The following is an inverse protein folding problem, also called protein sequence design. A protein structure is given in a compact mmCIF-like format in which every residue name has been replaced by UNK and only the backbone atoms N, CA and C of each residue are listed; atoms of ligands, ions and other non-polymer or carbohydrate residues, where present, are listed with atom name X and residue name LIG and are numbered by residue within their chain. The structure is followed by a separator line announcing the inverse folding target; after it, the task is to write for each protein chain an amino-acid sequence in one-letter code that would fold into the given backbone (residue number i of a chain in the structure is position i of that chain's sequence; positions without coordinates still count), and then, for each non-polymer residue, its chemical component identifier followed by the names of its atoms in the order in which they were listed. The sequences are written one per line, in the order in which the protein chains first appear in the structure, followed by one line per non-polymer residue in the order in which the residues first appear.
data_IF_275357023316
#
_entry.id   IF_275357023316
#
_cell.length_a   1.000
_cell.length_b   1.000
_cell.length_c   1.000
_cell.angle_alpha   90.00
_cell.angle_beta   90.00
_cell.angle_gamma   90.00
#
_symmetry.space_group_name_H-M   'P 1'
#
loop_
_entity.id
_entity.type
_entity.pdbx_description
1 polymer ?
#
# COMPACT_ATOMS: atom_id res chain seq x y z
N UNK A 1 2.13 -9.86 15.76
CA UNK A 1 1.39 -9.05 15.25
C UNK A 1 1.28 -8.70 13.84
N UNK A 2 3.22 -8.98 13.37
CA UNK A 2 3.90 -8.45 12.67
C UNK A 2 3.79 -9.60 11.29
N UNK A 3 3.55 -10.60 11.77
CA UNK A 3 3.49 -12.20 10.80
C UNK A 3 2.27 -11.93 9.58
N UNK A 4 1.16 -11.38 9.89
CA UNK A 4 0.51 -11.45 9.02
C UNK A 4 0.71 -10.01 7.45
N UNK A 5 1.03 -8.93 8.15
CA UNK A 5 1.74 -7.61 6.93
C UNK A 5 3.04 -8.41 6.70
N UNK A 6 3.82 -9.15 6.84
CA UNK A 6 5.19 -9.53 6.66
C UNK A 6 4.84 -10.51 5.44
N UNK A 7 3.46 -10.98 5.16
CA UNK A 7 2.79 -12.22 3.63
C UNK A 7 2.58 -11.29 2.85
N UNK A 8 1.99 -10.01 2.86
CA UNK A 8 1.57 -9.09 2.16
C UNK A 8 2.03 -8.95 0.94
N UNK A 9 3.33 -8.08 1.26
CA UNK A 9 4.06 -8.25 0.41
C UNK A 9 4.78 -8.69 -0.55
N UNK A 10 4.88 -9.86 -0.22
CA UNK A 10 4.80 -11.50 -1.20
C UNK A 10 4.05 -12.02 -2.18
N UNK A 11 2.53 -11.77 -1.43
CA UNK A 11 1.34 -11.58 -1.99
C UNK A 11 1.00 -11.10 -2.92
N UNK A 12 0.99 -9.66 -2.75
CA UNK A 12 1.03 -8.47 -3.82
C UNK A 12 2.01 -8.63 -5.19
N UNK A 13 3.10 -9.53 -4.78
CA UNK A 13 4.19 -9.27 -5.75
C UNK A 13 3.47 -10.31 -6.85
N UNK A 14 3.12 -11.69 -5.84
CA UNK A 14 2.25 -12.28 -6.59
C UNK A 14 1.48 -12.23 -7.65
N UNK A 15 0.46 -11.70 -7.29
CA UNK A 15 -0.59 -10.44 -8.05
C UNK A 15 -0.06 -10.04 -9.07
N UNK A 16 0.39 -9.03 -8.58
CA UNK A 16 1.52 -8.42 -10.03
C UNK A 16 1.69 -9.50 -11.36
N UNK A 17 3.13 -10.77 -10.86
CA UNK A 17 3.26 -11.55 -11.40
C UNK A 17 2.10 -12.56 -12.46
N UNK A 18 0.98 -12.20 -11.98
CA UNK A 18 -0.22 -12.78 -12.12
C UNK A 18 -1.05 -12.20 -13.69
N UNK A 19 -1.10 -10.56 -13.34
CA UNK A 19 -1.79 -9.79 -14.15
C UNK A 19 -0.81 -9.26 -15.26
N UNK A 20 0.48 -9.81 -14.67
CA UNK A 20 1.72 -9.77 -16.07
C UNK A 20 1.58 -10.96 -17.27
N UNK A 21 1.09 -11.91 -16.83
CA UNK A 21 1.38 -13.00 -17.80
C UNK A 21 -0.36 -13.43 -18.03
N UNK A 22 -1.37 -13.02 -17.71
CA UNK A 22 -2.52 -12.90 -18.34
C UNK A 22 -2.83 -12.82 -19.64
N UNK A 23 -2.87 -13.76 -20.58
CA UNK A 23 -2.79 -13.18 -22.06
C UNK A 23 -4.05 -13.12 -22.82
N UNK A 24 -4.97 -12.10 -21.87
CA UNK A 24 -6.32 -12.00 -22.81
C UNK A 24 -6.38 -10.22 -23.31
N UNK A 25 -6.60 -10.26 -24.92
CA UNK A 25 -6.56 -9.38 -25.54
C UNK A 25 -7.86 -8.34 -24.28
N UNK A 26 -9.06 -8.49 -23.44
CA UNK A 26 -9.52 -7.99 -23.31
C UNK A 26 -8.75 -6.50 -22.06
N UNK A 27 -7.86 -7.14 -21.56
CA UNK A 27 -6.78 -6.55 -20.33
C UNK A 27 -5.81 -5.32 -21.08
N UNK A 28 -6.13 -5.22 -22.36
CA UNK A 28 -5.37 -4.53 -23.38
C UNK A 28 -6.32 -2.91 -23.80
N UNK A 29 -7.28 -3.42 -23.27
CA UNK A 29 -8.29 -2.21 -23.87
C UNK A 29 -7.60 -1.08 -22.92
N UNK A 30 -8.09 0.15 -23.25
CA UNK A 30 -8.34 1.26 -22.66
C UNK A 30 -9.11 1.59 -21.91
N UNK A 31 -8.99 2.23 -20.82
CA UNK A 31 -10.21 2.19 -19.24
C UNK A 31 -11.33 3.57 -20.21
N UNK A 32 -11.99 3.39 -20.14
CA UNK A 32 -13.18 4.03 -20.13
C UNK A 32 -13.16 5.58 -19.57
N UNK A 33 -13.86 6.76 -20.28
CA UNK A 33 -13.50 8.18 -19.75
C UNK A 33 -14.26 8.32 -18.29
N UNK A 34 -13.87 9.12 -17.41
CA UNK A 34 -12.83 9.46 -16.96
C UNK A 34 -11.69 8.89 -16.36
N UNK A 35 -10.72 8.15 -17.33
CA UNK A 35 -9.47 7.59 -16.58
C UNK A 35 -7.95 8.69 -17.01
N UNK A 36 -7.42 8.45 -15.84
CA UNK A 36 -6.18 9.34 -15.52
C UNK A 36 -5.14 8.71 -16.97
N UNK A 37 -4.15 9.68 -17.55
CA UNK A 37 -3.17 9.27 -18.41
C UNK A 37 -1.86 9.48 -18.01
N UNK A 38 -0.80 8.51 -18.40
CA UNK A 38 -0.07 8.24 -18.00
C UNK A 38 1.06 9.10 -18.45
N UNK A 39 1.87 10.11 -17.91
CA UNK A 39 3.03 10.83 -18.21
C UNK A 39 3.92 9.80 -18.01
N UNK A 40 4.98 9.16 -19.70
CA UNK A 40 5.57 8.27 -19.87
C UNK A 40 6.90 9.34 -20.28
N UNK A 41 7.88 9.27 -19.49
CA UNK A 41 9.40 10.17 -19.67
C UNK A 41 10.46 9.22 -20.17
N UNK A 42 10.77 8.83 -21.38
CA UNK A 42 11.67 8.16 -22.19
C UNK A 42 12.48 9.15 -22.76
N UNK A 43 13.83 8.91 -21.81
CA UNK A 43 14.64 10.16 -22.39
C UNK A 43 14.82 11.34 -21.82
N UNK A 44 14.53 12.11 -22.98
CA UNK A 44 14.47 13.64 -23.30
C UNK A 44 13.07 13.79 -24.16
N UNK A 45 12.29 12.59 -23.99
CA UNK A 45 10.72 13.14 -24.51
C UNK A 45 9.93 12.69 -23.56
N UNK A 46 8.39 13.18 -23.64
CA UNK A 46 7.24 12.99 -22.82
C UNK A 46 6.35 12.35 -23.35
N UNK A 47 5.80 11.48 -23.72
CA UNK A 47 4.76 10.71 -23.80
C UNK A 47 3.53 10.36 -22.76
N UNK A 48 2.43 10.95 -23.36
CA UNK A 48 1.32 10.34 -22.76
C UNK A 48 0.53 9.46 -22.86
N UNK A 49 0.67 7.94 -22.00
CA UNK A 49 0.37 6.84 -22.75
C UNK A 49 -1.31 6.36 -21.88
N UNK A 50 -2.34 6.20 -22.84
CA UNK A 50 -3.50 6.31 -22.29
C UNK A 50 -3.74 4.81 -21.69
N UNK A 51 -4.21 4.77 -20.28
CA UNK A 51 -4.43 3.72 -19.40
C UNK A 51 -5.01 2.21 -19.67
N UNK A 52 -4.51 1.30 -19.88
CA UNK A 52 -5.12 -0.05 -19.78
C UNK A 52 -5.21 -0.56 -18.98
N UNK A 53 -6.19 -1.74 -19.02
CA UNK A 53 -6.45 -2.35 -17.61
C UNK A 53 -5.19 -3.34 -16.82
N UNK A 54 -5.05 -3.80 -17.71
CA UNK A 54 -3.22 -4.38 -16.99
C UNK A 54 -2.87 -3.43 -16.77
N UNK A 55 -2.01 -1.98 -16.80
CA UNK A 55 -1.40 -1.47 -16.52
C UNK A 55 -1.75 -0.12 -15.09
N UNK A 56 -3.00 -0.26 -15.03
CA UNK A 56 -3.74 -0.03 -13.93
C UNK A 56 -3.75 -0.85 -12.92
N UNK A 57 -3.86 -2.14 -12.75
CA UNK A 57 -4.02 -3.19 -12.28
C UNK A 57 -2.67 -3.33 -11.21
N UNK A 58 -2.08 -2.97 -12.20
CA UNK A 58 0.04 -3.55 -11.88
C UNK A 58 0.18 -2.66 -11.36
N UNK A 59 -0.02 -0.92 -11.75
CA UNK A 59 0.30 -0.16 -10.84
C UNK A 59 -0.84 -0.24 -9.19
N UNK A 60 -1.70 -0.30 -9.26
CA UNK A 60 -2.63 -1.33 -8.20
C UNK A 60 -1.86 -1.93 -7.29
N UNK A 61 -1.27 -3.05 -7.49
CA UNK A 61 -0.53 -3.87 -7.04
C UNK A 61 0.52 -3.86 -6.37
N UNK A 62 0.84 -3.20 -7.23
CA UNK A 62 2.29 -2.30 -7.11
C UNK A 62 2.46 -1.16 -6.00
N UNK A 63 1.36 -0.39 -5.66
CA UNK A 63 1.34 0.35 -4.69
C UNK A 63 0.94 -0.41 -3.50
N UNK A 64 0.13 -1.27 -3.23
CA UNK A 64 -0.05 -2.23 -2.50
C UNK A 64 1.30 -2.81 -1.64
N UNK A 65 1.79 -3.27 -2.74
CA UNK A 65 3.33 -3.88 -2.26
C UNK A 65 3.98 -3.02 -1.49
N UNK A 66 4.08 -1.86 -2.19
CA UNK A 66 5.11 -0.66 -1.44
C UNK A 66 4.17 -0.29 -0.07
N UNK A 67 3.23 -0.28 0.06
CA UNK A 67 2.59 0.22 1.18
C UNK A 67 2.68 -0.50 1.77
N UNK A 68 2.68 -2.18 2.17
CA UNK A 68 2.88 -2.93 2.38
C UNK A 68 4.54 -3.19 2.71
N UNK A 69 5.69 -3.19 2.27
CA UNK A 69 6.83 -2.70 3.08
C UNK A 69 6.92 -2.13 4.05
N UNK A 70 6.24 -0.96 3.37
CA UNK A 70 6.28 0.28 4.59
C UNK A 70 5.69 0.07 6.06
N UNK A 71 4.69 -0.70 5.97
CA UNK A 71 4.48 -1.30 7.17
C UNK A 71 5.11 -2.19 8.06
N UNK A 72 5.59 -2.83 7.15
CA UNK A 72 7.09 -3.83 7.48
C UNK A 72 7.82 -2.84 8.20
N UNK A 73 8.23 -2.28 7.21
CA UNK A 73 9.59 -1.29 8.14
C UNK A 73 8.95 -0.78 9.17
N UNK A 74 7.97 -0.03 9.42
CA UNK A 74 7.28 0.91 10.69
C UNK A 74 7.05 0.42 11.77
N UNK A 75 6.76 -1.21 11.52
CA UNK A 75 6.52 -2.21 12.71
C UNK A 75 7.87 -2.11 13.44
N UNK A 76 9.08 -2.77 12.49
CA UNK A 76 9.98 -3.00 13.05
C UNK A 76 10.99 -1.90 13.26
N UNK A 77 10.88 -0.97 12.54
CA UNK A 77 11.24 0.74 13.09
C UNK A 77 10.80 0.86 14.58
N UNK A 78 9.46 0.37 14.82
CA UNK A 78 8.69 0.76 16.25
C UNK A 78 9.77 0.01 17.22
N UNK A 79 9.65 -1.50 17.09
CA UNK A 79 10.25 -2.84 18.04
C UNK A 79 11.68 -2.09 18.51
N UNK A 80 12.84 -1.92 17.37
CA UNK A 80 14.22 -1.44 17.44
C UNK A 80 14.20 -0.04 18.51
N UNK A 81 13.06 1.16 18.08
CA UNK A 81 13.16 2.32 19.12
C UNK A 81 12.33 2.44 20.14
N UNK A 82 11.97 1.25 20.69
CA UNK A 82 10.97 1.12 21.99
C UNK A 82 11.76 1.28 23.36
N UNK A 83 13.03 0.46 23.35
CA UNK A 83 14.00 0.69 24.54
C UNK A 83 14.16 1.77 24.63
N UNK A 84 14.94 2.45 23.45
CA UNK A 84 15.22 4.15 23.29
C UNK A 84 14.42 5.08 23.84
N UNK A 85 13.05 4.80 23.33
CA UNK A 85 11.78 5.86 24.01
C UNK A 85 11.19 5.58 25.30
N UNK A 86 11.55 3.99 25.44
CA UNK A 86 11.47 4.25 26.97
C UNK A 86 12.61 4.24 28.52
N UNK A 87 14.18 5.28 27.55
CA UNK A 87 14.98 5.52 27.95
C UNK A 87 14.78 6.94 28.25
N UNK A 88 14.48 7.34 27.29
CA UNK A 88 14.15 9.25 27.13
C UNK A 88 13.05 9.41 27.65
N UNK A 89 11.64 8.87 27.66
CA UNK A 89 10.66 9.08 28.75
C UNK A 89 10.82 9.47 30.62
N UNK A 90 11.85 8.47 30.87
CA UNK A 90 12.68 8.12 31.72
C UNK A 90 12.70 9.75 32.48
N UNK A 91 13.29 10.16 31.70
CA UNK A 91 14.12 11.59 32.23
C UNK A 91 13.44 12.22 32.15
N UNK A 92 12.11 12.30 31.94
CA UNK A 92 11.02 13.47 32.51
C UNK A 92 10.64 13.41 33.76
N UNK A 93 10.74 14.42 34.75
CA UNK A 93 10.62 14.61 36.28
C UNK A 93 9.30 14.63 36.27
N UNK A 94 8.46 13.91 36.84
CA UNK A 94 7.14 13.59 37.34
C UNK A 94 6.14 12.60 36.69
N UNK A 95 5.93 11.18 37.53
CA UNK A 95 4.98 10.33 36.84
C UNK A 95 4.33 10.43 36.05
N UNK A 96 3.16 11.64 36.51
CA UNK A 96 2.35 12.28 35.66
C UNK A 96 2.35 12.26 34.32
N UNK A 97 4.17 13.26 34.26
CA UNK A 97 4.28 13.66 32.68
C UNK A 97 4.81 12.08 32.07
N UNK A 98 5.51 10.98 32.90
CA UNK A 98 5.72 10.08 31.90
C UNK A 98 4.72 9.21 31.47
N UNK A 99 3.56 9.41 32.26
CA UNK A 99 2.23 8.29 31.92
C UNK A 99 1.63 8.70 30.40
N UNK A 100 1.45 10.43 31.05
CA UNK A 100 1.52 10.56 29.50
C UNK A 100 1.68 11.50 28.37
N UNK A 101 3.12 11.12 28.43
CA UNK A 101 4.05 10.92 27.01
C UNK A 101 3.70 9.98 26.52
N UNK A 102 3.46 8.19 27.60
CA UNK A 102 3.95 7.06 26.97
C UNK A 102 2.00 7.09 26.38
N UNK A 103 1.41 7.32 26.70
CA UNK A 103 0.02 7.61 26.35
C UNK A 103 -0.27 7.76 24.78
N UNK A 104 0.54 9.20 24.70
CA UNK A 104 0.27 9.80 23.44
C UNK A 104 1.00 9.17 23.08
N UNK A 105 2.14 8.80 22.98
CA UNK A 105 3.08 7.96 22.05
C UNK A 105 2.36 6.46 21.57
N UNK A 106 1.40 5.98 22.37
CA UNK A 106 0.53 5.03 21.80
C UNK A 106 -0.13 4.83 21.35
N UNK A 107 -0.88 6.21 21.53
CA UNK A 107 -2.89 6.28 20.68
C UNK A 107 -2.09 7.35 18.74
N UNK A 108 -0.99 7.74 19.10
CA UNK A 108 -0.31 7.70 17.80
C UNK A 108 0.25 6.63 16.97
N UNK A 109 0.74 6.10 17.58
CA UNK A 109 0.88 5.05 17.17
C UNK A 109 -0.03 3.90 16.32
N UNK A 110 -1.35 4.07 17.49
CA UNK A 110 -2.81 3.28 16.71
C UNK A 110 -2.94 3.54 15.72
N UNK A 111 -3.03 5.08 15.96
CA UNK A 111 -3.86 5.55 14.40
C UNK A 111 -3.11 5.82 13.05
N UNK A 112 -1.89 5.58 13.31
CA UNK A 112 -1.07 5.23 12.28
C UNK A 112 -1.19 4.03 11.43
N UNK A 113 -1.20 2.41 12.81
CA UNK A 113 -1.30 1.28 12.55
C UNK A 113 -2.70 1.62 11.88
N UNK A 114 -3.87 1.94 12.16
CA UNK A 114 -5.25 2.10 11.59
C UNK A 114 -4.97 2.74 10.44
N UNK A 115 -4.77 3.92 10.05
CA UNK A 115 -4.62 4.18 8.77
C UNK A 115 -4.11 3.39 7.63
N UNK A 116 -2.96 2.93 7.80
CA UNK A 116 -1.88 2.06 7.16
C UNK A 116 -2.73 1.31 6.72
N UNK A 117 -3.29 0.26 7.72
CA UNK A 117 -4.25 -1.48 7.92
C UNK A 117 -5.46 -0.59 7.12
N UNK A 118 -6.26 0.40 7.00
CA UNK A 118 -7.41 1.03 6.36
C UNK A 118 -7.02 0.83 4.85
N UNK A 119 -6.04 1.51 4.20
CA UNK A 119 -5.50 2.02 3.56
C UNK A 119 -5.38 0.95 2.70
N UNK A 120 -4.41 -0.33 3.14
CA UNK A 120 -4.01 -1.64 2.84
C UNK A 120 -6.08 -2.49 1.80
N UNK A 121 -6.62 -2.58 3.45
CA UNK A 121 -7.58 -2.95 3.05
C UNK A 121 -8.35 -2.52 2.23
N UNK A 122 -8.66 -1.35 2.28
CA UNK A 122 -9.91 -0.26 1.34
C UNK A 122 -9.30 -0.77 -0.52
N UNK A 123 -8.00 -0.58 -0.52
CA UNK A 123 -7.32 -0.61 -1.77
C UNK A 123 -7.42 -2.19 -2.12
N UNK A 124 -7.05 -3.29 -1.54
CA UNK A 124 -7.51 -4.57 -1.53
C UNK A 124 -8.57 -5.05 -1.89
N UNK A 125 -9.89 -4.36 -1.55
CA UNK A 125 -11.19 -4.28 -1.75
C UNK A 125 -11.18 -3.99 -3.49
N UNK A 126 -10.31 -2.90 -3.88
CA UNK A 126 -10.62 -2.56 -5.37
C UNK A 126 -9.80 -3.25 -5.96
N UNK A 127 -8.73 -3.76 -5.63
CA UNK A 127 -7.94 -4.54 -6.70
C UNK A 127 -8.95 -6.22 -6.96
N UNK A 128 -9.36 -6.61 -6.08
CA UNK A 128 -10.17 -7.46 -5.79
C UNK A 128 -11.63 -7.73 -7.05
N UNK A 129 -12.12 -6.61 -6.70
CA UNK A 129 -13.40 -5.79 -7.21
C UNK A 129 -12.63 -6.19 -9.01
N UNK A 130 -11.84 -4.99 -9.49
CA UNK A 130 -11.15 -5.06 -10.70
C UNK A 130 -10.71 -6.67 -11.04
N UNK A 131 -10.71 -7.28 -10.39
CA UNK A 131 -9.91 -8.69 -10.61
C UNK A 131 -11.13 -9.74 -11.07
N UNK A 132 -12.18 -9.33 -9.94
CA UNK A 132 -13.09 -10.24 -10.28
C UNK A 132 -13.94 -10.14 -11.31
N UNK A 133 -14.92 -8.55 -11.37
CA UNK A 133 -15.49 -8.36 -12.06
C UNK A 133 -14.91 -7.43 -13.53
N UNK A 134 -14.31 -6.57 -13.42
CA UNK A 134 -13.89 -5.71 -14.19
C UNK A 134 -13.50 -6.27 -15.16
N UNK A 135 -12.25 -7.19 -14.88
CA UNK A 135 -11.61 -8.07 -16.27
C UNK A 135 -12.44 -9.13 -17.35
N UNK A 136 -14.05 -9.11 -15.94
CA UNK A 136 -14.74 -9.97 -17.06
C UNK A 136 -15.94 -9.64 -17.59
N UNK A 137 -16.37 -8.50 -17.53
CA UNK A 137 -17.11 -7.69 -18.53
C UNK A 137 -16.31 -7.40 -19.65
N UNK A 138 -17.19 -7.87 -20.73
CA UNK A 138 -16.96 -7.51 -22.28
C UNK A 138 -17.53 -6.14 -22.42
N UNK A 139 -16.56 -5.33 -22.86
CA UNK A 139 -16.76 -3.97 -23.88
C UNK A 139 -17.95 -4.02 -24.50
N UNK A 140 -18.87 -3.55 -24.40
CA UNK A 140 -20.06 -3.35 -25.59
C UNK A 140 -19.85 -2.14 -25.57
#
# INVERSE_FOLDING_TARGET
MISIFAILPGFFIAAIAAVATFNRAEMDFVMPEPAPELKLRTGNDEDYVKLTFRVFTSHLFAYLTTLSFCAVFMFIAVDLTSPSIDFLIGQIEGQAGQDIARNIFSLCYFWAVAWFTGKIILTTLVGLYFLAERMHRPQV
#
